data_IF_031842763302
#
_entry.id   IF_031842763302
#
_cell.length_a   1.000
_cell.length_b   1.000
_cell.length_c   1.000
_cell.angle_alpha   90.00
_cell.angle_beta   90.00
_cell.angle_gamma   90.00
#
_symmetry.space_group_name_H-M   'P 1'
#
loop_
_entity.id
_entity.type
_entity.pdbx_description
1 polymer ?
#
# COMPACT_ATOMS: atom_id res chain seq x y z
N UNK A 1 42.28 -1.92 -19.59
CA UNK A 1 41.41 -2.34 -19.91
C UNK A 1 40.49 -1.93 -18.71
N UNK A 2 39.45 -1.24 -18.28
CA UNK A 2 38.77 -0.67 -17.28
C UNK A 2 38.09 -1.58 -16.44
N UNK A 3 38.45 -1.81 -15.04
CA UNK A 3 36.99 -2.87 -14.40
C UNK A 3 35.61 -2.68 -14.49
N UNK A 4 34.71 -3.32 -14.42
CA UNK A 4 33.71 -3.90 -14.29
C UNK A 4 33.30 -2.93 -13.26
N UNK A 5 33.64 -2.88 -11.90
CA UNK A 5 33.15 -2.28 -11.20
C UNK A 5 33.30 -0.04 -11.51
N UNK A 6 35.00 0.34 -12.17
CA UNK A 6 34.84 1.46 -13.37
C UNK A 6 33.63 1.65 -13.75
N UNK A 7 33.59 0.96 -14.84
CA UNK A 7 32.84 0.99 -15.58
C UNK A 7 31.48 1.22 -15.07
N UNK A 8 30.92 0.66 -14.23
CA UNK A 8 29.49 1.23 -13.09
C UNK A 8 29.32 2.25 -12.93
N UNK A 9 30.24 2.66 -12.07
CA UNK A 9 30.94 3.99 -11.35
C UNK A 9 30.59 5.04 -12.51
N UNK A 10 31.40 4.71 -13.71
CA UNK A 10 31.05 5.99 -14.76
C UNK A 10 29.64 5.96 -15.43
N UNK A 11 29.09 4.96 -15.80
CA UNK A 11 27.81 5.38 -16.03
C UNK A 11 26.90 5.77 -14.92
N UNK A 12 27.26 5.45 -13.46
CA UNK A 12 26.10 5.89 -12.54
C UNK A 12 26.49 7.89 -12.46
N UNK A 13 27.54 7.95 -12.84
CA UNK A 13 28.18 9.70 -12.56
C UNK A 13 27.57 10.35 -14.58
N UNK A 14 27.67 9.28 -15.22
CA UNK A 14 27.16 9.86 -16.53
C UNK A 14 25.52 10.24 -16.73
N UNK A 15 25.04 9.26 -15.48
CA UNK A 15 23.45 9.43 -15.41
C UNK A 15 22.51 10.71 -14.20
N UNK A 16 24.08 10.81 -13.12
CA UNK A 16 23.65 11.59 -12.32
C UNK A 16 23.74 13.10 -13.16
N UNK A 17 24.95 12.94 -14.04
CA UNK A 17 25.15 14.54 -14.56
C UNK A 17 23.93 14.81 -15.86
N UNK A 18 23.50 13.51 -16.18
CA UNK A 18 22.31 13.81 -17.38
C UNK A 18 20.61 14.11 -16.87
N UNK A 19 20.31 13.92 -15.41
CA UNK A 19 19.28 13.84 -14.74
C UNK A 19 19.29 15.25 -13.82
N UNK A 20 20.93 15.77 -13.63
CA UNK A 20 20.82 17.31 -13.55
C UNK A 20 20.58 18.63 -14.58
N UNK A 21 21.20 18.12 -15.65
CA UNK A 21 21.27 18.58 -16.79
C UNK A 21 20.17 19.08 -17.11
N UNK A 22 19.00 17.74 -17.04
CA UNK A 22 17.33 17.66 -17.58
C UNK A 22 16.69 18.95 -16.69
N UNK A 23 17.03 18.35 -15.28
CA UNK A 23 16.15 19.10 -14.40
C UNK A 23 16.78 20.82 -14.27
N UNK A 24 17.95 21.55 -14.49
CA UNK A 24 17.98 22.48 -14.75
C UNK A 24 17.56 23.25 -16.03
N UNK A 25 17.81 22.42 -17.17
CA UNK A 25 17.04 22.98 -18.32
C UNK A 25 15.73 23.40 -18.26
N UNK A 26 14.58 22.61 -17.82
CA UNK A 26 13.24 23.29 -17.24
C UNK A 26 12.95 23.90 -16.43
N UNK A 27 13.96 24.03 -15.44
CA UNK A 27 13.60 25.59 -14.68
C UNK A 27 13.89 26.67 -15.81
N UNK A 28 15.02 26.67 -17.19
CA UNK A 28 15.23 27.85 -17.68
C UNK A 28 14.15 28.26 -19.04
N UNK A 29 13.66 26.85 -19.02
CA UNK A 29 13.13 27.12 -21.10
C UNK A 29 11.54 27.32 -20.24
N UNK A 30 10.83 28.47 -20.96
CA UNK A 30 9.24 28.51 -21.17
C UNK A 30 8.68 27.03 -22.57
N UNK A 31 8.05 26.31 -21.80
CA UNK A 31 7.67 24.84 -22.54
C UNK A 31 7.31 25.57 -23.98
N UNK A 32 8.11 25.30 -24.71
CA UNK A 32 7.78 25.85 -26.20
C UNK A 32 7.65 23.76 -27.00
N UNK A 33 6.55 24.21 -27.80
CA UNK A 33 6.13 22.88 -28.02
C UNK A 33 6.80 21.66 -28.64
N UNK A 34 8.32 21.41 -29.02
CA UNK A 34 8.86 20.85 -29.77
C UNK A 34 10.28 20.34 -29.10
N UNK A 35 10.65 20.28 -27.92
CA UNK A 35 11.51 20.12 -27.44
C UNK A 35 11.90 18.62 -26.80
N UNK A 36 12.44 17.44 -27.02
CA UNK A 36 12.36 16.42 -27.25
C UNK A 36 13.55 16.19 -26.29
N UNK A 37 13.52 16.76 -24.95
CA UNK A 37 14.18 16.20 -24.08
C UNK A 37 14.75 14.72 -24.12
N UNK A 38 16.48 14.43 -24.13
CA UNK A 38 16.09 13.14 -24.18
C UNK A 38 15.96 12.92 -22.32
N UNK A 39 15.45 11.61 -22.55
CA UNK A 39 15.49 11.08 -21.24
C UNK A 39 13.81 11.35 -20.93
N UNK A 40 12.94 11.96 -21.58
CA UNK A 40 11.18 12.01 -21.23
C UNK A 40 10.72 11.03 -21.00
N UNK A 41 9.72 11.06 -20.27
CA UNK A 41 8.63 9.80 -20.67
C UNK A 41 7.01 10.07 -20.19
N UNK A 42 6.87 10.04 -21.52
CA UNK A 42 5.19 11.01 -21.59
C UNK A 42 4.04 9.94 -20.01
N UNK A 43 3.62 10.59 -19.28
CA UNK A 43 2.60 10.00 -18.43
C UNK A 43 1.66 9.88 -19.39
N UNK A 44 0.72 8.75 -19.04
CA UNK A 44 -0.62 8.73 -18.86
C UNK A 44 -1.56 9.67 -18.28
N UNK A 45 -2.13 10.11 -18.58
CA UNK A 45 -2.40 11.91 -17.70
C UNK A 45 -4.35 10.81 -17.47
N UNK A 46 -4.61 10.38 -18.38
CA UNK A 46 -6.13 10.02 -18.47
C UNK A 46 -6.26 8.93 -16.91
N UNK A 47 -5.50 7.78 -16.93
CA UNK A 47 -5.28 6.74 -15.99
C UNK A 47 -4.93 7.86 -14.77
N UNK A 48 -3.84 8.69 -14.77
CA UNK A 48 -3.97 9.34 -13.58
C UNK A 48 -4.96 9.99 -12.92
N UNK A 49 -5.67 10.77 -13.78
CA UNK A 49 -7.21 11.59 -13.31
C UNK A 49 -8.20 10.16 -12.65
N UNK A 50 -7.94 9.17 -12.88
CA UNK A 50 -8.58 8.18 -12.52
C UNK A 50 -8.37 7.79 -11.37
N UNK A 51 -7.08 7.47 -10.99
CA UNK A 51 -6.51 7.36 -10.02
C UNK A 51 -6.21 8.86 -8.75
N UNK A 52 -5.87 9.86 -8.93
CA UNK A 52 -6.22 10.99 -8.31
C UNK A 52 -7.19 11.69 -8.34
N UNK A 53 -7.48 12.47 -7.10
CA UNK A 53 -8.61 13.44 -7.20
C UNK A 53 -8.25 14.90 -7.14
N UNK A 54 -7.45 15.21 -6.49
CA UNK A 54 -7.17 16.51 -6.48
C UNK A 54 -5.28 16.79 -5.74
N UNK A 55 -4.52 16.58 -7.19
CA UNK A 55 -3.38 16.85 -7.52
C UNK A 55 -2.88 17.65 -8.87
N UNK A 56 -1.83 18.21 -8.90
CA UNK A 56 -1.53 18.42 -10.04
C UNK A 56 -0.68 17.46 -10.69
N UNK A 57 -1.48 17.12 -11.96
CA UNK A 57 -0.93 15.64 -12.52
C UNK A 57 0.28 15.87 -13.52
N UNK A 58 1.12 15.43 -13.70
CA UNK A 58 2.68 15.26 -14.50
C UNK A 58 2.05 15.12 -16.08
N UNK A 59 2.97 15.43 -17.19
CA UNK A 59 2.10 15.37 -18.39
C UNK A 59 3.51 14.70 -18.64
N UNK A 60 4.28 14.53 -18.41
CA UNK A 60 5.54 13.56 -18.27
C UNK A 60 6.78 13.79 -17.25
N UNK A 61 7.22 12.33 -17.22
CA UNK A 61 8.46 11.64 -16.36
C UNK A 61 9.94 12.34 -16.43
N UNK A 62 10.98 12.74 -15.97
CA UNK A 62 12.43 12.88 -16.34
C UNK A 62 13.23 12.23 -14.77
N UNK A 63 14.39 11.57 -15.12
CA UNK A 63 15.03 11.36 -14.52
C UNK A 63 15.33 12.38 -13.18
N UNK A 64 15.16 11.82 -12.04
CA UNK A 64 15.16 12.58 -10.82
C UNK A 64 16.59 12.05 -10.06
N UNK A 65 17.40 13.14 -9.46
CA UNK A 65 18.55 13.20 -8.46
C UNK A 65 17.78 13.00 -7.11
N UNK A 66 18.08 11.81 -6.36
CA UNK A 66 17.92 12.00 -4.98
C UNK A 66 19.06 11.49 -4.05
N UNK A 67 19.38 12.03 -2.52
CA UNK A 67 20.18 11.40 -1.81
C UNK A 67 19.74 10.66 -1.22
N UNK A 68 20.36 8.92 -0.97
CA UNK A 68 19.82 7.87 -0.08
C UNK A 68 19.68 8.68 1.31
N UNK A 69 18.36 8.44 2.16
CA UNK A 69 18.34 9.09 3.39
C UNK A 69 19.29 8.22 4.21
N UNK A 70 19.40 6.86 3.88
CA UNK A 70 20.24 5.92 5.06
C UNK A 70 21.50 5.95 4.57
N UNK A 71 22.53 6.00 3.53
CA UNK A 71 23.66 5.88 3.34
C UNK A 71 24.05 6.96 2.62
N UNK A 72 23.47 8.31 2.19
CA UNK A 72 23.97 9.47 1.38
C UNK A 72 24.55 9.45 -0.36
N UNK A 73 24.07 7.76 -0.76
CA UNK A 73 24.51 7.67 -2.06
C UNK A 73 23.86 9.33 -2.78
N UNK A 74 24.53 9.69 -3.64
CA UNK A 74 22.87 10.00 -4.77
C UNK A 74 22.82 8.84 -6.22
N UNK A 75 22.15 9.02 -6.26
CA UNK A 75 21.09 8.02 -6.83
C UNK A 75 20.03 8.75 -8.05
N UNK A 76 19.91 8.49 -8.94
CA UNK A 76 18.97 9.15 -10.11
C UNK A 76 17.72 7.93 -10.41
N UNK A 77 16.48 8.61 -9.74
CA UNK A 77 14.97 7.94 -9.95
C UNK A 77 14.59 8.06 -11.62
N UNK A 78 14.89 7.05 -12.32
CA UNK A 78 14.47 7.17 -13.26
C UNK A 78 13.29 7.63 -14.11
N UNK A 79 12.94 8.41 -15.54
CA UNK A 79 11.33 8.28 -15.51
C UNK A 79 10.56 6.85 -16.08
N UNK A 80 11.71 6.17 -16.53
CA UNK A 80 10.85 5.03 -16.69
C UNK A 80 10.35 4.17 -14.76
N UNK A 81 10.76 4.49 -14.30
CA UNK A 81 10.84 3.83 -12.34
C UNK A 81 10.02 4.82 -12.21
N UNK A 82 9.64 5.71 -12.42
CA UNK A 82 8.21 7.41 -12.14
C UNK A 82 7.25 6.10 -12.86
N UNK A 83 7.15 6.83 -13.90
CA UNK A 83 5.83 5.50 -14.81
C UNK A 83 5.77 4.40 -14.23
N UNK A 84 6.25 3.26 -14.03
CA UNK A 84 6.16 2.41 -13.33
C UNK A 84 5.39 2.42 -12.09
N UNK A 85 6.15 3.35 -11.11
CA UNK A 85 5.61 3.29 -10.03
C UNK A 85 4.36 4.22 -9.88
N UNK A 86 3.81 4.75 -11.07
CA UNK A 86 2.59 6.15 -10.34
C UNK A 86 1.50 5.04 -10.99
N UNK A 87 1.93 4.45 -12.25
CA UNK A 87 0.69 3.74 -13.37
C UNK A 87 0.54 2.25 -13.10
N UNK A 88 1.65 1.90 -12.91
CA UNK A 88 1.45 0.79 -12.53
C UNK A 88 0.96 0.02 -11.02
N UNK A 89 1.96 0.87 -10.22
CA UNK A 89 1.75 0.77 -9.00
C UNK A 89 0.57 1.46 -8.16
N UNK A 90 -0.04 2.66 -8.88
CA UNK A 90 -0.91 3.08 -8.24
C UNK A 90 -0.50 3.95 -6.88
N UNK A 91 0.83 3.73 -7.06
CA UNK A 91 1.31 4.52 -5.67
C UNK A 91 0.78 5.90 -5.67
N UNK A 92 0.42 6.66 -4.24
CA UNK A 92 0.78 7.83 -4.48
C UNK A 92 1.23 9.17 -5.03
N UNK A 93 0.90 10.34 -5.91
CA UNK A 93 1.90 10.90 -6.95
C UNK A 93 2.57 11.46 -6.37
N UNK A 94 2.42 12.11 -5.21
CA UNK A 94 2.95 12.81 -4.31
C UNK A 94 4.25 12.17 -3.42
N UNK A 95 4.86 11.03 -3.90
CA UNK A 95 5.76 9.98 -3.29
C UNK A 95 6.91 10.40 -3.84
N UNK A 96 8.26 10.24 -3.35
CA UNK A 96 9.38 10.17 -3.62
C UNK A 96 9.99 8.87 -3.71
N UNK A 97 11.00 8.73 -4.49
CA UNK A 97 12.08 8.02 -4.14
C UNK A 97 13.55 8.24 -2.97
N UNK A 98 12.91 8.01 -2.03
CA UNK A 98 13.72 7.97 -0.48
C UNK A 98 15.19 7.55 -0.32
N UNK A 99 15.44 5.66 -0.77
CA UNK A 99 16.22 4.95 -0.62
C UNK A 99 16.90 4.36 -1.79
N UNK A 100 17.84 4.36 -1.64
CA UNK A 100 18.80 3.52 -2.93
C UNK A 100 18.30 2.23 -2.95
N UNK A 101 19.16 0.74 -4.01
CA UNK A 101 18.35 -0.25 -4.29
C UNK A 101 18.96 -1.16 -3.23
N UNK A 102 20.28 -0.68 -2.84
CA UNK A 102 20.86 -1.07 -1.58
C UNK A 102 20.26 -1.44 -0.37
N UNK A 103 20.03 -0.38 0.32
CA UNK A 103 19.44 0.51 1.71
C UNK A 103 17.82 -0.30 1.65
N UNK A 104 17.13 -0.07 0.17
CA UNK A 104 15.71 -1.12 0.33
C UNK A 104 15.72 -2.24 0.44
N UNK A 105 16.75 -2.90 -0.05
CA UNK A 105 17.28 -4.38 -0.01
C UNK A 105 17.21 -4.66 1.26
N UNK A 106 18.67 -4.00 2.27
CA UNK A 106 19.31 -3.74 3.42
C UNK A 106 17.98 -3.92 4.60
N UNK A 107 16.86 -2.85 4.02
CA UNK A 107 15.99 -2.53 5.47
C UNK A 107 14.72 -3.36 4.90
N UNK A 108 14.21 -4.16 3.85
CA UNK A 108 13.79 -5.59 3.69
C UNK A 108 14.09 -6.61 4.91
N UNK A 109 15.18 -7.17 4.39
CA UNK A 109 16.03 -8.04 5.27
C UNK A 109 15.91 -7.83 6.82
N UNK A 110 16.37 -6.93 7.41
CA UNK A 110 16.07 -6.49 8.72
C UNK A 110 14.76 -6.58 9.05
N UNK A 111 13.72 -6.12 8.80
CA UNK A 111 12.25 -6.30 8.33
C UNK A 111 12.33 -7.87 8.63
N UNK A 112 12.37 -8.49 7.91
CA UNK A 112 12.35 -10.03 7.65
C UNK A 112 12.62 -10.90 9.14
N UNK A 113 13.99 -10.20 8.90
CA UNK A 113 14.79 -10.96 10.40
C UNK A 113 14.04 -10.67 11.77
N UNK A 114 13.76 -9.53 12.12
CA UNK A 114 12.92 -8.72 12.77
C UNK A 114 11.33 -9.55 13.33
N UNK A 115 11.02 -9.66 11.89
CA UNK A 115 10.02 -11.24 11.73
C UNK A 115 9.62 -12.23 11.93
N UNK A 116 11.20 -12.77 11.94
CA UNK A 116 11.05 -14.19 11.96
C UNK A 116 11.45 -14.25 13.26
N UNK A 117 11.51 -13.86 14.44
CA UNK A 117 11.05 -14.16 15.58
C UNK A 117 9.75 -14.62 16.35
N UNK A 118 10.16 -16.04 17.11
CA UNK A 118 8.90 -15.95 17.49
C UNK A 118 7.84 -15.11 17.97
N UNK A 119 6.82 -14.79 18.12
CA UNK A 119 5.85 -13.86 18.38
C UNK A 119 5.63 -12.91 17.70
N UNK A 120 7.23 -12.37 17.40
CA UNK A 120 7.07 -11.13 16.62
C UNK A 120 6.27 -10.50 15.70
N UNK A 121 5.45 -11.21 15.11
CA UNK A 121 4.15 -11.33 14.11
C UNK A 121 2.99 -12.03 15.11
N UNK A 122 2.76 -11.56 16.13
CA UNK A 122 1.26 -12.58 16.69
C UNK A 122 0.76 -11.90 16.17
N UNK A 123 0.19 -10.65 15.88
CA UNK A 123 -1.07 -9.96 15.38
C UNK A 123 -1.57 -10.42 14.11
N UNK A 124 -0.18 -10.97 13.42
CA UNK A 124 -0.81 -11.28 11.83
C UNK A 124 -0.96 -12.74 12.01
N UNK A 125 -0.56 -13.41 13.38
CA UNK A 125 -0.51 -15.05 13.47
C UNK A 125 -2.14 -15.12 13.76
N UNK A 126 -2.66 -14.51 14.32
CA UNK A 126 -4.08 -14.69 15.70
C UNK A 126 -4.74 -14.09 14.19
N UNK A 127 -4.61 -12.87 13.08
CA UNK A 127 -5.06 -12.72 12.14
C UNK A 127 -5.64 -14.22 11.41
N UNK A 128 -4.37 -14.80 10.93
CA UNK A 128 -3.87 -16.07 9.84
C UNK A 128 -5.15 -17.04 10.45
N UNK A 129 -4.90 -17.41 12.13
CA UNK A 129 -5.78 -18.13 12.80
C UNK A 129 -7.26 -18.31 12.50
N UNK A 130 -7.64 -17.18 12.92
CA UNK A 130 -9.06 -16.67 12.80
C UNK A 130 -9.58 -16.88 11.31
N UNK A 131 -8.90 -16.49 10.36
CA UNK A 131 -9.35 -16.52 8.89
C UNK A 131 -9.74 -18.11 8.53
N UNK A 132 -8.13 -18.81 9.35
CA UNK A 132 -8.74 -20.91 8.98
C UNK A 132 -9.68 -21.20 9.60
N UNK A 133 -10.37 -20.35 10.43
CA UNK A 133 -11.80 -20.91 11.09
C UNK A 133 -12.91 -20.88 10.12
N UNK A 134 -13.08 -19.72 9.38
CA UNK A 134 -14.19 -19.53 8.39
C UNK A 134 -14.05 -20.63 7.44
N UNK A 135 -12.87 -21.46 7.13
CA UNK A 135 -12.72 -22.43 5.89
C UNK A 135 -13.77 -23.94 6.71
N UNK A 136 -13.57 -23.71 7.48
CA UNK A 136 -14.36 -24.84 8.96
C UNK A 136 -15.47 -25.04 9.32
N UNK A 137 -16.37 -25.83 9.22
CA UNK A 137 -17.84 -25.79 10.43
C UNK A 137 -17.44 -25.25 11.51
N UNK A 138 -18.48 -24.27 12.30
CA UNK A 138 -17.98 -23.77 13.31
C UNK A 138 -18.33 -25.28 14.76
N UNK A 139 -17.35 -25.02 15.53
CA UNK A 139 -17.23 -25.43 16.37
C UNK A 139 -17.19 -24.99 17.99
N UNK A 140 -17.64 -25.52 19.36
CA UNK A 140 -17.44 -24.92 20.38
C UNK A 140 -16.56 -23.89 20.28
N UNK A 141 -15.08 -24.39 20.09
CA UNK A 141 -13.69 -24.06 20.24
C UNK A 141 -13.77 -22.21 19.63
N UNK A 142 -14.00 -22.66 18.04
CA UNK A 142 -14.67 -21.88 17.02
C UNK A 142 -14.70 -20.82 17.47
N UNK A 143 -16.18 -20.85 18.47
CA UNK A 143 -16.88 -19.99 18.28
C UNK A 143 -16.30 -18.94 19.73
N UNK A 144 -15.67 -19.79 20.51
CA UNK A 144 -15.01 -18.91 21.84
C UNK A 144 -13.84 -18.05 21.14
N UNK A 145 -13.49 -18.59 20.19
CA UNK A 145 -12.18 -17.71 19.73
C UNK A 145 -12.90 -16.71 19.46
N UNK A 146 -14.04 -16.57 18.32
CA UNK A 146 -14.79 -15.47 17.85
C UNK A 146 -14.96 -14.85 18.71
N UNK A 147 -15.50 -14.87 19.59
CA UNK A 147 -16.32 -13.76 20.33
C UNK A 147 -15.18 -13.51 21.96
N UNK A 148 -13.95 -13.94 21.89
CA UNK A 148 -12.82 -13.17 22.55
C UNK A 148 -12.22 -12.49 21.29
N UNK A 149 -12.23 -12.79 19.59
CA UNK A 149 -11.24 -11.52 18.77
C UNK A 149 -12.72 -10.56 18.43
N UNK A 150 -14.10 -10.54 18.88
CA UNK A 150 -14.71 -9.53 18.97
C UNK A 150 -14.66 -8.65 20.08
N UNK A 151 -13.99 -8.79 20.76
CA UNK A 151 -13.93 -8.05 21.90
C UNK A 151 -12.16 -7.34 22.14
N UNK A 152 -11.58 -7.88 20.92
CA UNK A 152 -10.12 -7.91 21.30
C UNK A 152 -9.72 -5.90 20.57
N UNK A 153 -8.58 -5.35 21.59
CA UNK A 153 -8.72 -3.86 21.13
C UNK A 153 -8.35 -3.60 20.02
N UNK A 154 -7.99 -4.39 19.06
CA UNK A 154 -7.36 -3.85 17.68
C UNK A 154 -8.51 -4.49 16.89
N UNK A 155 -8.96 -3.17 15.89
CA UNK A 155 -10.25 -3.61 15.29
C UNK A 155 -10.01 -4.48 14.17
N UNK A 156 -8.65 -4.44 13.75
CA UNK A 156 -8.53 -5.80 12.32
C UNK A 156 -9.03 -7.41 12.88
N UNK A 157 -8.62 -7.69 13.93
CA UNK A 157 -9.00 -8.90 14.74
C UNK A 157 -10.68 -9.12 14.73
N UNK A 158 -11.38 -7.88 15.48
CA UNK A 158 -12.74 -7.99 14.98
C UNK A 158 -13.20 -7.83 14.06
N UNK A 159 -12.88 -7.39 12.82
CA UNK A 159 -13.22 -7.74 11.10
C UNK A 159 -13.30 -8.46 10.59
N UNK A 160 -12.10 -9.09 10.87
CA UNK A 160 -12.05 -10.55 10.56
C UNK A 160 -12.63 -11.40 11.45
N UNK A 161 -13.28 -11.67 12.37
CA UNK A 161 -14.18 -11.93 13.13
C UNK A 161 -15.30 -12.36 12.50
N UNK A 162 -15.61 -10.80 12.06
CA UNK A 162 -17.17 -10.57 11.51
C UNK A 162 -17.24 -11.04 10.25
N UNK A 163 -16.11 -11.55 8.98
CA UNK A 163 -15.72 -11.91 8.05
C UNK A 163 -15.71 -13.83 8.18
N UNK A 164 -15.61 -14.35 9.65
CA UNK A 164 -15.95 -15.66 9.96
C UNK A 164 -17.20 -15.88 10.16
N UNK A 165 -17.66 -15.16 11.26
CA UNK A 165 -19.56 -15.46 10.95
C UNK A 165 -20.16 -15.28 9.71
N UNK A 166 -19.72 -14.64 9.03
CA UNK A 166 -20.30 -14.28 7.60
C UNK A 166 -19.90 -15.60 6.45
N UNK A 167 -18.83 -15.88 6.82
CA UNK A 167 -18.43 -17.45 6.24
C UNK A 167 -19.38 -18.44 6.48
N UNK A 168 -19.53 -18.57 7.93
CA UNK A 168 -20.44 -20.08 8.83
C UNK A 168 -21.77 -19.86 7.79
N UNK A 169 -22.63 -18.50 8.27
CA UNK A 169 -23.77 -18.00 7.68
C UNK A 169 -24.64 -18.82 8.55
N UNK A 170 -24.42 -19.43 9.68
CA UNK A 170 -25.80 -19.89 10.75
C UNK A 170 -26.63 -18.66 11.55
N UNK A 171 -28.02 -19.23 11.38
CA UNK A 171 -29.07 -18.22 12.33
C UNK A 171 -28.02 -17.50 13.30
N UNK A 172 -27.35 -17.67 14.60
CA UNK A 172 -26.86 -17.23 15.47
C UNK A 172 -26.03 -16.22 14.82
N UNK A 173 -25.16 -16.78 14.10
CA UNK A 173 -24.09 -15.98 13.07
C UNK A 173 -24.67 -14.73 12.43
N UNK A 174 -25.76 -14.98 11.60
CA UNK A 174 -26.47 -14.17 10.58
C UNK A 174 -27.28 -13.21 11.88
N UNK A 175 -28.27 -13.23 13.06
CA UNK A 175 -28.32 -12.51 14.02
C UNK A 175 -26.92 -11.65 14.66
N UNK A 176 -25.91 -12.03 15.14
CA UNK A 176 -24.67 -11.54 15.30
C UNK A 176 -24.37 -10.20 14.07
N UNK A 177 -24.38 -10.40 13.48
CA UNK A 177 -23.92 -9.76 11.80
C UNK A 177 -25.18 -8.49 11.62
N UNK A 178 -26.52 -9.04 11.91
CA UNK A 178 -27.35 -7.58 12.00
C UNK A 178 -27.55 -7.00 12.60
N UNK A 179 -27.22 -7.36 14.50
CA UNK A 179 -26.81 -6.32 15.62
C UNK A 179 -25.81 -5.49 15.28
N UNK A 180 -24.65 -5.97 14.72
CA UNK A 180 -23.23 -5.34 14.59
C UNK A 180 -23.72 -4.44 13.30
N UNK A 181 -24.35 -4.42 11.94
CA UNK A 181 -24.90 -3.84 11.10
C UNK A 181 -25.39 -2.08 11.53
N UNK A 182 -26.94 -3.09 12.76
CA UNK A 182 -27.23 -2.05 13.44
C UNK A 182 -26.93 -0.67 13.79
N UNK A 183 -25.19 -1.24 14.38
CA UNK A 183 -24.70 0.31 15.21
C UNK A 183 -24.13 1.22 14.66
N UNK A 184 -24.36 1.64 13.41
CA UNK A 184 -24.08 2.84 12.16
C UNK A 184 -25.65 3.83 12.78
N UNK A 185 -26.57 3.17 12.93
CA UNK A 185 -27.68 4.34 13.53
C UNK A 185 -27.53 4.58 15.02
N UNK A 186 -27.13 3.62 15.44
CA UNK A 186 -27.13 4.29 17.00
C UNK A 186 -26.22 5.38 17.67
N UNK A 187 -25.08 5.46 16.95
CA UNK A 187 -23.48 6.03 17.33
C UNK A 187 -22.63 7.45 16.25
N UNK A 188 -23.76 7.70 15.45
CA UNK A 188 -23.90 8.27 14.60
C UNK A 188 -23.10 8.54 13.29
N UNK A 189 -22.43 9.50 12.53
CA UNK A 189 -21.87 9.29 10.91
C UNK A 189 -20.27 9.74 11.73
N UNK A 190 -19.34 9.88 12.43
CA UNK A 190 -18.06 9.92 13.12
C UNK A 190 -17.44 9.12 11.77
N UNK A 191 -16.72 9.97 11.49
CA UNK A 191 -15.24 9.42 10.29
C UNK A 191 -14.46 8.62 11.44
N UNK A 192 -14.13 7.42 11.13
CA UNK A 192 -13.48 6.56 12.04
C UNK A 192 -13.70 6.24 13.26
N UNK A 193 -15.15 5.66 13.17
CA UNK A 193 -15.56 5.04 14.59
C UNK A 193 -15.70 3.55 14.18
N UNK A 194 -15.21 2.93 15.58
CA UNK A 194 -15.66 1.61 15.64
C UNK A 194 -16.86 0.75 14.94
N UNK A 195 -18.01 1.54 15.26
CA UNK A 195 -19.62 1.67 15.19
C UNK A 195 -19.73 1.41 13.58
N UNK A 196 -19.29 2.58 12.76
CA UNK A 196 -18.97 2.50 11.29
C UNK A 196 -17.89 1.22 10.90
N UNK A 197 -17.12 1.02 11.36
CA UNK A 197 -16.08 0.06 10.81
C UNK A 197 -16.69 -1.09 10.75
N UNK A 198 -17.29 -1.81 12.12
CA UNK A 198 -18.26 -2.84 12.69
C UNK A 198 -19.80 -2.96 11.47
N UNK A 199 -20.21 -1.99 11.48
CA UNK A 199 -21.18 -2.19 10.83
C UNK A 199 -21.26 -2.51 9.00
N UNK A 200 -19.92 -1.33 8.79
CA UNK A 200 -19.70 -1.76 7.42
C UNK A 200 -19.10 -3.21 7.19
N UNK A 201 -18.28 -3.62 7.59
CA UNK A 201 -18.13 -5.38 7.69
C UNK A 201 -19.36 -6.31 7.58
N UNK A 202 -19.82 -6.40 8.75
CA UNK A 202 -21.10 -6.93 8.83
C UNK A 202 -22.07 -6.78 7.68
N UNK A 203 -22.51 -5.53 7.15
CA UNK A 203 -23.21 -5.17 5.84
C UNK A 203 -22.33 -5.98 4.73
N UNK A 204 -21.16 -6.11 4.80
CA UNK A 204 -20.58 -6.76 3.41
C UNK A 204 -20.82 -8.37 3.35
N UNK A 205 -20.75 -8.63 4.83
CA UNK A 205 -20.54 -10.12 5.16
C UNK A 205 -21.96 -10.95 4.97
N UNK A 206 -22.78 -9.85 5.43
CA UNK A 206 -24.43 -10.38 4.81
C UNK A 206 -24.61 -10.46 3.52
N UNK A 207 -24.19 -9.20 2.64
CA UNK A 207 -24.60 -8.88 1.67
C UNK A 207 -23.37 -10.26 0.82
N UNK A 208 -22.79 -11.05 1.19
CA UNK A 208 -21.70 -12.08 1.03
C UNK A 208 -22.33 -13.51 0.78
N UNK A 209 -23.98 -13.28 1.21
CA UNK A 209 -24.74 -14.44 2.05
C UNK A 209 -26.26 -14.44 1.32
N UNK A 210 -25.89 -13.09 0.19
CA UNK A 210 -27.32 -12.92 -0.51
C UNK A 210 -28.59 -12.45 0.43
N UNK A 211 -27.86 -11.94 1.75
CA UNK A 211 -29.17 -11.26 2.74
C UNK A 211 -29.10 -9.85 2.62
N UNK A 212 -30.02 -8.92 2.05
CA UNK A 212 -30.04 -7.45 2.48
C UNK A 212 -30.37 -6.93 3.62
#
# INVERSE_FOLDING_TARGET
MKSNKQRRTEIKQLRLARAQRAQTQLQSMPLGRDGHVLGLVMADTQLLSGLNNSCVLPEFYLDKVFVCADCASEEVWTAKQQKWWYETVQAPIDSRAKRCLECRRARRARINEALAVPGANRLAQEVEALRALGSKPPDAAALEQIAHALQSKWWGHRVVAIQVLGRWGGTEEIAQLRALAALRHMEGRRYGSWERVASDAAAAALKSLGIE
#
